data_IF_282618389181
#
_entry.id   IF_282618389181
#
_cell.length_a   1.000
_cell.length_b   1.000
_cell.length_c   1.000
_cell.angle_alpha   90.00
_cell.angle_beta   90.00
_cell.angle_gamma   90.00
#
_symmetry.space_group_name_H-M   'P 1'
#
loop_
_entity.id
_entity.type
_entity.pdbx_description
1 polymer ?
#
# COMPACT_ATOMS: atom_id res chain seq x y z
N UNK A 1 4.07 7.68 -0.94
CA UNK A 1 3.36 6.76 -0.31
C UNK A 1 2.62 6.86 0.91
N UNK A 2 2.45 8.38 1.28
CA UNK A 2 1.72 9.26 2.78
C UNK A 2 1.57 10.56 2.07
N UNK A 3 0.42 11.04 1.73
CA UNK A 3 0.28 12.35 1.46
C UNK A 3 0.58 13.19 2.83
N UNK A 4 0.69 14.33 2.87
CA UNK A 4 1.09 15.55 4.01
C UNK A 4 -0.11 15.39 4.47
N UNK A 5 -1.16 15.29 3.92
CA UNK A 5 -2.75 15.79 4.46
C UNK A 5 -3.68 14.29 3.82
N UNK A 6 -4.67 13.55 4.71
CA UNK A 6 -5.56 13.38 4.63
C UNK A 6 -6.63 14.23 4.23
N UNK A 7 -6.96 13.98 2.45
CA UNK A 7 -8.45 14.93 2.25
C UNK A 7 -9.71 14.08 2.83
N UNK A 8 -10.78 14.77 3.49
CA UNK A 8 -11.90 14.14 3.96
C UNK A 8 -12.95 14.91 2.93
N UNK A 9 -14.24 13.97 2.50
CA UNK A 9 -15.06 14.80 1.67
C UNK A 9 -15.73 15.92 2.99
N UNK A 10 -16.31 17.14 2.19
CA UNK A 10 -16.35 18.48 2.57
C UNK A 10 -15.24 18.45 3.52
N UNK A 11 -14.12 18.62 3.03
CA UNK A 11 -12.77 19.45 3.81
C UNK A 11 -12.35 20.07 2.48
N UNK A 12 -11.97 21.23 2.16
CA UNK A 12 -10.74 21.25 1.31
C UNK A 12 -9.45 21.33 1.37
N UNK A 13 -8.12 20.58 1.11
CA UNK A 13 -7.14 20.28 0.80
C UNK A 13 -6.64 21.16 2.19
N UNK A 14 -6.46 22.28 2.11
CA UNK A 14 -6.53 23.12 3.14
C UNK A 14 -6.63 23.63 4.68
N UNK A 15 -7.96 22.72 4.82
CA UNK A 15 -8.75 22.88 6.02
C UNK A 15 -8.53 21.22 6.60
N UNK A 16 -7.75 20.18 5.81
CA UNK A 16 -8.21 18.90 6.34
C UNK A 16 -6.85 18.96 7.53
N UNK A 17 -6.17 18.20 8.30
CA UNK A 17 -5.80 18.32 9.36
C UNK A 17 -4.44 17.35 8.51
N UNK A 18 -2.87 17.66 9.42
CA UNK A 18 -1.54 16.91 9.13
C UNK A 18 -1.46 15.44 9.60
N UNK A 19 -0.71 14.37 8.32
CA UNK A 19 -0.80 13.01 8.40
C UNK A 19 -0.49 12.86 10.24
N UNK A 20 0.73 14.15 10.32
CA UNK A 20 1.09 13.45 11.87
C UNK A 20 0.07 13.91 13.20
N UNK A 21 -1.05 14.76 13.00
CA UNK A 21 -2.29 14.95 13.57
C UNK A 21 -3.41 14.04 13.76
N UNK A 22 -3.43 13.30 12.59
CA UNK A 22 -4.38 11.74 12.31
C UNK A 22 -3.83 10.68 13.37
N UNK A 23 -3.00 10.38 13.90
CA UNK A 23 -2.11 9.32 14.02
C UNK A 23 -2.94 9.58 15.62
N UNK A 24 -3.33 8.24 15.85
CA UNK A 24 -4.06 8.17 17.11
C UNK A 24 -5.02 8.87 17.56
N UNK A 25 -5.70 9.40 16.59
CA UNK A 25 -6.98 10.64 16.53
C UNK A 25 -8.49 9.64 16.13
N UNK A 26 -9.21 9.89 17.31
CA UNK A 26 -10.69 9.48 17.01
C UNK A 26 -11.85 9.91 16.86
N UNK A 27 -11.08 11.54 17.22
CA UNK A 27 -12.32 12.37 17.81
C UNK A 27 -13.30 13.21 16.55
N UNK A 28 -12.75 12.73 15.35
CA UNK A 28 -13.72 13.28 14.39
C UNK A 28 -14.57 12.18 13.69
N UNK A 29 -14.48 10.85 14.38
CA UNK A 29 -14.77 9.77 14.07
C UNK A 29 -16.08 9.33 15.07
N UNK A 30 -15.90 10.07 16.48
CA UNK A 30 -16.61 9.85 17.26
C UNK A 30 -18.06 11.04 17.39
N UNK A 31 -17.64 12.30 16.31
CA UNK A 31 -18.53 13.14 16.12
C UNK A 31 -19.94 12.43 15.56
N UNK A 32 -21.44 13.35 15.66
CA UNK A 32 -23.02 13.35 15.19
C UNK A 32 -22.66 13.89 13.58
N UNK A 33 -21.86 13.98 12.96
CA UNK A 33 -21.69 14.56 11.81
C UNK A 33 -21.95 13.31 10.91
N UNK A 34 -22.83 12.65 10.71
CA UNK A 34 -22.78 11.90 9.85
C UNK A 34 -22.07 10.22 9.94
N UNK A 35 -21.68 10.12 8.76
CA UNK A 35 -21.00 8.71 8.53
C UNK A 35 -19.58 9.08 8.46
N UNK A 36 -18.14 9.53 9.28
CA UNK A 36 -17.11 9.78 9.43
C UNK A 36 -15.73 8.81 8.76
N UNK A 37 -16.64 6.96 8.69
CA UNK A 37 -16.23 6.52 8.43
C UNK A 37 -16.55 6.22 6.53
N UNK A 38 -17.52 6.55 6.05
CA UNK A 38 -17.95 6.45 4.75
C UNK A 38 -17.53 8.20 4.30
N UNK A 39 -17.17 9.04 4.91
CA UNK A 39 -16.39 10.71 4.47
C UNK A 39 -14.82 10.05 4.08
N UNK A 40 -14.23 9.72 5.02
CA UNK A 40 -12.79 9.01 4.80
C UNK A 40 -12.72 7.71 3.79
N UNK A 41 -13.30 6.99 3.35
CA UNK A 41 -12.89 5.88 2.58
C UNK A 41 -13.49 6.20 1.15
N UNK A 42 -14.52 7.02 1.03
CA UNK A 42 -14.84 7.65 -0.25
C UNK A 42 -13.73 8.46 -0.51
N UNK A 43 -13.35 9.33 0.20
CA UNK A 43 -12.14 10.44 0.15
C UNK A 43 -10.72 9.65 -0.10
N UNK A 44 -10.87 8.31 0.10
CA UNK A 44 -9.22 7.57 0.09
C UNK A 44 -9.78 6.72 -1.57
N UNK A 45 -10.86 6.65 -2.01
CA UNK A 45 -11.28 5.97 -3.18
C UNK A 45 -10.74 7.93 -4.41
N UNK A 46 -11.07 8.66 -3.96
CA UNK A 46 -10.47 9.72 -4.81
C UNK A 46 -9.78 10.28 -4.88
N UNK A 47 -8.72 10.93 -4.03
CA UNK A 47 -7.24 10.89 -3.25
C UNK A 47 -6.32 10.58 -4.05
N UNK A 48 -4.97 10.99 -4.82
CA UNK A 48 -4.49 10.29 -5.95
C UNK A 48 -3.90 9.53 -4.89
N UNK A 49 -3.01 8.60 -4.60
CA UNK A 49 -1.94 7.88 -4.00
C UNK A 49 -0.21 8.81 -4.60
N UNK A 50 0.38 9.23 -3.31
CA UNK A 50 1.80 9.87 -3.88
C UNK A 50 2.51 8.59 -4.21
N UNK A 51 3.46 8.78 -5.77
CA UNK A 51 4.24 7.39 -5.77
C UNK A 51 4.46 6.66 -4.83
N UNK A 52 5.24 5.52 -4.86
CA UNK A 52 6.07 4.24 -4.03
C UNK A 52 7.56 4.43 -4.55
N UNK A 53 8.32 5.49 -4.32
CA UNK A 53 9.61 5.65 -4.19
C UNK A 53 10.15 5.72 -2.94
N UNK A 54 11.72 6.82 -3.20
CA UNK A 54 12.55 6.56 -1.58
C UNK A 54 12.61 8.00 -1.23
N UNK A 55 11.00 8.76 -1.05
CA UNK A 55 10.76 10.10 -0.95
C UNK A 55 9.55 9.93 0.40
N UNK A 56 9.45 10.10 1.63
CA UNK A 56 8.88 10.43 2.28
C UNK A 56 8.35 11.53 2.81
N UNK A 57 6.98 11.25 3.17
CA UNK A 57 6.54 12.73 3.61
C UNK A 57 7.15 13.21 4.81
N UNK A 58 7.42 14.15 5.06
CA UNK A 58 8.00 14.89 6.30
C UNK A 58 7.10 14.35 7.71
N UNK A 59 5.90 14.24 7.28
CA UNK A 59 4.56 14.20 8.61
C UNK A 59 5.45 12.11 9.08
N UNK A 60 5.75 11.30 8.64
CA UNK A 60 6.76 10.21 8.95
C UNK A 60 7.95 10.14 8.95
N UNK A 61 8.48 10.96 8.32
CA UNK A 61 10.03 10.90 8.11
C UNK A 61 10.31 12.39 9.63
N UNK A 62 9.94 12.49 9.90
CA UNK A 62 10.13 13.74 11.39
C UNK A 62 9.22 14.10 12.24
N UNK A 63 7.81 14.05 12.09
CA UNK A 63 6.73 13.88 12.92
C UNK A 63 6.43 12.96 13.04
N UNK A 64 6.41 11.56 13.18
CA UNK A 64 5.97 10.59 13.40
C UNK A 64 5.38 10.34 14.36
N UNK A 65 4.28 10.14 15.12
CA UNK A 65 3.89 10.21 16.61
C UNK A 65 3.48 11.73 17.14
N UNK A 66 4.36 12.69 16.53
CA UNK A 66 4.68 14.27 17.14
C UNK A 66 3.11 14.85 17.21
N UNK A 67 3.18 15.30 19.16
CA UNK A 67 1.96 15.55 19.27
C UNK A 67 2.00 16.67 18.70
N UNK A 68 2.74 18.02 18.49
CA UNK A 68 2.26 18.98 18.38
C UNK A 68 3.46 19.35 16.77
N UNK A 69 3.17 20.47 16.33
CA UNK A 69 3.91 20.96 15.14
C UNK A 69 5.26 20.76 15.17
N UNK A 70 5.85 21.22 16.19
CA UNK A 70 7.02 21.65 16.94
C UNK A 70 7.36 20.67 17.60
N UNK A 71 6.64 19.85 18.05
CA UNK A 71 7.65 18.71 19.02
C UNK A 71 8.35 17.80 18.24
N UNK A 72 9.44 17.06 18.66
CA UNK A 72 10.20 15.78 17.92
C UNK A 72 8.96 14.91 17.91
N UNK A 73 9.35 14.76 16.55
CA UNK A 73 8.78 13.15 16.38
C UNK A 73 9.67 12.40 16.22
N UNK A 74 9.03 11.05 16.05
CA UNK A 74 10.39 9.62 15.17
C UNK A 74 10.35 9.98 13.32
N UNK A 75 11.37 9.13 12.84
CA UNK A 75 11.29 9.00 11.76
C UNK A 75 11.46 7.34 11.11
N UNK A 76 10.15 7.17 10.60
CA UNK A 76 9.38 5.85 10.14
C UNK A 76 11.00 5.02 9.43
N UNK A 77 11.44 5.89 8.83
CA UNK A 77 12.25 5.30 7.57
C UNK A 77 13.38 4.89 8.31
N UNK A 78 13.72 5.66 9.34
CA UNK A 78 14.99 5.35 10.05
C UNK A 78 14.93 3.59 10.48
N UNK A 79 13.50 4.00 11.22
CA UNK A 79 13.10 2.67 11.97
C UNK A 79 13.16 1.18 11.09
N UNK A 80 12.71 1.49 9.76
CA UNK A 80 12.43 0.92 9.09
C UNK A 80 14.16 -0.26 8.62
N UNK A 81 14.99 0.98 8.67
CA UNK A 81 16.63 0.34 8.39
C UNK A 81 16.80 -0.14 9.99
N UNK A 82 16.62 0.56 10.66
CA UNK A 82 17.00 -0.29 12.50
C UNK A 82 16.63 -1.50 12.45
N UNK A 83 14.89 -1.64 12.09
CA UNK A 83 13.98 -2.67 12.26
C UNK A 83 14.74 -4.05 11.01
N UNK A 84 15.21 -4.04 10.14
CA UNK A 84 16.42 -4.32 9.57
C UNK A 84 17.00 -5.07 9.81
N UNK A 85 17.81 -4.21 10.23
CA UNK A 85 19.23 -4.87 11.03
C UNK A 85 19.27 -5.79 12.64
N UNK A 86 18.38 -5.05 12.90
CA UNK A 86 17.75 -5.46 14.60
C UNK A 86 17.52 -6.90 13.97
N UNK A 87 16.47 -7.03 13.20
CA UNK A 87 15.89 -8.74 12.46
C UNK A 87 17.01 -9.19 12.06
N UNK A 88 18.34 -8.68 11.71
CA UNK A 88 19.24 -9.52 10.87
C UNK A 88 19.00 -9.62 9.46
N UNK A 89 18.27 -8.97 9.34
CA UNK A 89 18.21 -8.75 7.51
C UNK A 89 19.33 -8.81 6.39
N UNK A 90 19.57 -9.87 5.65
CA UNK A 90 20.59 -9.93 4.72
C UNK A 90 20.76 -8.50 3.93
N UNK A 91 21.72 -7.71 3.33
CA UNK A 91 21.76 -7.03 2.24
C UNK A 91 21.10 -6.95 0.95
N UNK A 92 20.99 -6.13 0.98
CA UNK A 92 20.02 -5.71 -0.64
C UNK A 92 20.67 -7.04 -1.65
N UNK A 93 21.87 -6.81 -1.73
CA UNK A 93 22.90 -7.70 -3.01
C UNK A 93 22.50 -9.19 -2.72
N UNK A 94 21.95 -9.53 -1.20
CA UNK A 94 21.93 -10.90 -1.24
C UNK A 94 20.56 -11.51 -1.63
N UNK A 95 19.38 -10.35 -1.44
CA UNK A 95 17.62 -10.46 -1.47
C UNK A 95 17.69 -10.71 -3.18
N UNK A 96 18.50 -9.87 -3.99
CA UNK A 96 18.78 -9.88 -5.80
C UNK A 96 19.35 -11.44 -5.43
N UNK A 97 20.35 -11.96 -5.18
CA UNK A 97 21.03 -13.08 -5.59
C UNK A 97 19.78 -14.58 -5.13
N UNK A 98 19.23 -14.15 -4.05
CA UNK A 98 17.89 -14.71 -3.78
C UNK A 98 16.80 -15.12 -4.78
N UNK A 99 17.04 -13.97 -5.21
CA UNK A 99 15.51 -13.54 -6.32
C UNK A 99 16.11 -13.86 -7.65
N UNK A 100 16.54 -14.58 -7.81
CA UNK A 100 18.02 -14.77 -9.57
C UNK A 100 18.07 -13.39 -10.00
N UNK A 101 18.03 -12.54 -9.63
CA UNK A 101 18.35 -11.27 -10.41
C UNK A 101 20.01 -10.78 -10.54
N UNK A 102 20.40 -10.35 -11.92
CA UNK A 102 21.67 -9.84 -12.20
C UNK A 102 22.40 -9.60 -10.83
N UNK A 103 23.70 -10.49 -10.86
CA UNK A 103 24.59 -10.21 -9.39
C UNK A 103 25.11 -8.37 -9.70
N UNK A 104 24.99 -7.49 -8.54
CA UNK A 104 25.98 -6.17 -8.09
C UNK A 104 26.92 -6.74 -7.95
N UNK A 105 28.19 -6.23 -8.41
CA UNK A 105 29.77 -6.30 -7.77
C UNK A 105 30.14 -4.53 -7.48
N UNK A 106 29.75 -3.55 -8.19
CA UNK A 106 29.77 -2.12 -7.24
C UNK A 106 28.80 -1.47 -7.74
N UNK A 107 28.62 -0.29 -7.40
CA UNK A 107 27.71 1.18 -7.54
C UNK A 107 27.39 0.52 -9.34
N UNK A 108 28.38 0.63 -10.03
CA UNK A 108 27.95 1.29 -11.27
C UNK A 108 26.79 -0.07 -11.80
N UNK A 109 26.74 -1.50 -11.24
CA UNK A 109 25.73 -1.94 -11.72
C UNK A 109 24.21 -1.77 -11.81
N UNK A 110 24.30 -0.48 -10.80
CA UNK A 110 22.82 -0.34 -10.18
C UNK A 110 22.31 0.84 -10.64
N UNK A 111 22.82 1.48 -11.63
CA UNK A 111 22.14 2.14 -12.45
C UNK A 111 21.33 1.91 -13.48
N UNK A 112 21.15 0.41 -13.76
CA UNK A 112 19.66 -0.29 -14.66
C UNK A 112 18.72 -0.41 -13.48
N UNK A 113 19.15 -0.43 -12.19
CA UNK A 113 17.93 -0.94 -11.34
C UNK A 113 17.16 0.59 -10.91
N UNK A 114 17.91 1.56 -10.39
CA UNK A 114 17.81 2.73 -9.72
C UNK A 114 18.25 4.22 -10.17
N UNK A 115 18.12 5.23 -9.83
CA UNK A 115 18.58 6.72 -10.34
C UNK A 115 19.63 7.09 -9.78
N UNK A 116 20.81 7.78 -10.56
CA UNK A 116 22.49 7.81 -10.54
C UNK A 116 22.39 8.55 -9.26
N UNK A 117 21.26 9.49 -8.81
CA UNK A 117 21.44 10.82 -7.39
C UNK A 117 21.20 9.70 -6.31
N UNK A 118 20.35 8.65 -6.63
CA UNK A 118 20.29 7.95 -5.62
C UNK A 118 21.32 6.68 -5.22
N UNK A 119 21.93 6.43 -5.78
CA UNK A 119 23.18 5.41 -6.51
C UNK A 119 24.16 6.37 -5.39
N UNK A 120 24.64 7.43 -6.06
CA UNK A 120 26.00 8.66 -5.15
C UNK A 120 25.48 8.59 -3.60
N UNK A 121 24.15 9.10 -3.29
CA UNK A 121 23.83 9.06 -1.79
C UNK A 121 24.15 7.91 -1.25
N UNK A 122 23.42 6.33 -1.64
CA UNK A 122 24.19 5.22 -1.38
C UNK A 122 25.74 4.77 -0.71
N UNK A 123 25.94 5.85 -1.77
CA UNK A 123 27.55 5.28 -1.84
C UNK A 123 28.28 6.30 -0.99
N UNK A 124 27.55 7.48 -0.33
CA UNK A 124 27.87 8.74 0.58
C UNK A 124 27.67 8.06 1.52
N UNK A 125 26.89 7.04 1.98
CA UNK A 125 26.29 6.66 3.31
C UNK A 125 27.36 4.92 3.20
N UNK A 126 27.77 4.37 2.27
CA UNK A 126 27.70 2.95 2.97
C UNK A 126 29.22 2.80 2.27
N UNK A 127 30.10 4.28 1.70
CA UNK A 127 31.22 4.06 1.41
C UNK A 127 31.09 3.15 0.13
N UNK A 128 32.35 3.89 -0.48
CA UNK A 128 32.65 3.15 -2.08
C UNK A 128 33.06 2.04 -2.37
N UNK A 129 33.48 1.03 -1.24
CA UNK A 129 33.48 -0.38 -1.27
C UNK A 129 31.74 -0.99 -0.98
N UNK A 130 30.63 -0.10 -0.04
CA UNK A 130 30.32 -0.76 1.03
C UNK A 130 29.04 -1.05 -0.21
N UNK A 131 28.78 -1.77 -1.76
CA UNK A 131 27.70 -1.84 -2.17
C UNK A 131 27.16 -3.37 -1.50
N UNK A 132 27.83 -4.09 -0.97
CA UNK A 132 27.25 -5.41 -0.41
C UNK A 132 26.92 -5.31 1.01
N UNK A 133 26.64 -4.20 1.88
CA UNK A 133 26.44 -3.38 3.24
C UNK A 133 24.85 -2.79 3.09
N UNK A 134 24.64 -2.10 1.86
CA UNK A 134 23.49 -1.71 1.58
C UNK A 134 22.02 -2.26 2.00
N UNK A 135 21.40 -1.79 2.75
CA UNK A 135 20.18 -2.38 4.06
C UNK A 135 18.90 -2.32 2.90
N UNK A 136 18.57 -3.39 2.76
CA UNK A 136 17.26 -3.65 1.99
C UNK A 136 16.42 -2.89 1.61
N UNK A 137 15.76 -1.99 2.73
CA UNK A 137 14.44 -1.43 2.51
C UNK A 137 15.03 0.10 2.08
N UNK A 138 15.80 0.51 1.69
CA UNK A 138 16.57 1.54 1.52
C UNK A 138 16.77 1.48 -0.16
N UNK A 139 17.11 0.32 -0.26
CA UNK A 139 17.54 -0.20 -2.06
C UNK A 139 16.53 -0.67 -2.53
N UNK A 140 15.38 -1.30 -2.02
CA UNK A 140 14.21 -2.12 -2.62
C UNK A 140 12.85 -0.64 -2.78
N UNK A 141 13.33 0.13 -2.25
CA UNK A 141 11.80 1.14 -2.50
C UNK A 141 12.71 2.12 -3.83
N UNK A 142 13.68 2.01 -4.23
CA UNK A 142 14.76 3.11 -4.80
C UNK A 142 14.53 2.43 -6.14
N UNK A 143 14.10 1.25 -6.02
CA UNK A 143 14.41 0.59 -7.57
C UNK A 143 13.41 1.17 -8.58
N UNK A 144 13.87 1.27 -9.33
CA UNK A 144 12.51 1.47 -11.11
C UNK A 144 11.10 0.53 -10.68
N UNK A 145 10.15 0.80 -10.96
CA UNK A 145 9.01 -0.51 -10.50
C UNK A 145 9.16 -0.97 -12.48
N UNK A 146 8.87 -2.41 -11.82
CA UNK A 146 8.18 -3.18 -13.30
C UNK A 146 7.24 -2.35 -13.90
N UNK A 147 7.33 -2.92 -15.06
CA UNK A 147 6.41 -2.71 -16.18
C UNK A 147 4.73 -3.31 -15.82
N UNK A 148 3.74 -2.27 -15.68
CA UNK A 148 2.96 -2.48 -14.88
C UNK A 148 2.40 -2.55 -13.79
N UNK A 149 3.44 -2.59 -12.55
CA UNK A 149 3.94 -2.77 -11.51
C UNK A 149 4.04 -1.67 -10.37
N UNK A 150 4.16 -1.49 -9.21
CA UNK A 150 4.58 -0.15 -8.50
C UNK A 150 6.16 -0.42 -7.60
N UNK A 151 6.51 -1.95 -7.66
CA UNK A 151 7.42 -2.25 -7.32
C UNK A 151 8.67 -2.44 -8.33
N UNK A 152 9.71 -2.17 -7.72
CA UNK A 152 11.16 -2.71 -8.37
C UNK A 152 11.13 -4.30 -8.21
N UNK A 153 12.43 -5.04 -9.18
CA UNK A 153 12.36 -6.91 -9.03
C UNK A 153 12.16 -6.89 -8.02
N UNK A 154 13.48 -6.27 -7.07
CA UNK A 154 13.73 -7.33 -5.89
C UNK A 154 12.57 -7.03 -4.83
N UNK A 155 11.62 -6.19 -4.44
CA UNK A 155 10.73 -6.43 -4.31
C UNK A 155 9.66 -7.28 -4.64
N UNK A 156 9.11 -7.24 -5.73
CA UNK A 156 8.49 -7.97 -6.65
C UNK A 156 8.63 -9.16 -6.56
N UNK A 157 9.12 -9.80 -6.37
CA UNK A 157 9.97 -10.95 -6.02
C UNK A 157 9.92 -11.09 -4.52
N UNK A 158 10.04 -10.67 -3.98
CA UNK A 158 9.79 -11.11 -2.10
C UNK A 158 8.20 -10.86 -2.37
N UNK A 159 7.62 -9.66 -2.55
CA UNK A 159 6.25 -9.65 -2.10
C UNK A 159 5.50 -10.77 -3.21
N UNK A 160 5.56 -11.08 -4.08
CA UNK A 160 5.11 -12.03 -4.81
C UNK A 160 5.58 -13.37 -4.43
N UNK A 161 6.42 -13.32 -4.00
CA UNK A 161 6.73 -14.90 -3.33
C UNK A 161 5.55 -15.44 -2.33
N UNK A 162 5.75 -14.10 -1.67
CA UNK A 162 5.35 -14.25 -0.17
C UNK A 162 4.07 -14.39 0.07
N UNK A 163 2.96 -13.48 -1.13
CA UNK A 163 1.33 -14.11 -1.55
C UNK A 163 1.03 -15.43 -2.24
N UNK A 164 2.31 -15.72 -2.95
CA UNK A 164 2.18 -17.06 -3.33
C UNK A 164 2.04 -18.19 -2.41
N UNK A 165 2.62 -18.29 -1.60
CA UNK A 165 2.72 -19.10 -0.39
C UNK A 165 1.30 -18.57 0.62
N UNK A 166 1.29 -17.89 0.77
CA UNK A 166 0.20 -17.27 1.30
C UNK A 166 -1.00 -18.04 1.06
N UNK A 167 -1.16 -17.58 -0.19
CA UNK A 167 -2.56 -18.41 -1.26
C UNK A 167 -2.50 -19.54 -1.25
N UNK A 168 -1.39 -20.52 -2.23
CA UNK A 168 -1.23 -22.26 -2.43
C UNK A 168 -1.31 -22.88 -1.26
N UNK A 169 -0.44 -22.27 0.09
CA UNK A 169 0.09 -22.88 1.05
C UNK A 169 -1.39 -23.23 2.50
N UNK A 170 -2.26 -22.50 2.12
CA UNK A 170 -3.56 -22.25 2.68
C UNK A 170 -4.50 -23.31 2.46
N UNK A 171 -4.74 -24.12 3.42
CA UNK A 171 -5.92 -25.17 3.58
C UNK A 171 -7.40 -24.32 3.34
N UNK A 172 -7.46 -23.30 3.80
CA UNK A 172 -8.81 -22.57 3.39
C UNK A 172 -8.71 -21.35 2.77
N UNK A 173 -8.15 -21.33 1.68
CA UNK A 173 -7.71 -20.43 0.67
C UNK A 173 -9.29 -20.44 0.25
N UNK A 174 -9.65 -19.29 0.00
CA UNK A 174 -11.42 -19.36 -0.66
C UNK A 174 -12.14 -20.76 -1.65
N UNK A 175 -10.86 -20.17 -2.92
CA UNK A 175 -11.29 -21.24 -4.22
C UNK A 175 -10.46 -22.73 -3.83
N UNK A 176 -10.13 -23.02 -3.15
CA UNK A 176 -9.54 -24.61 -2.74
C UNK A 176 -10.32 -25.28 -2.58
N UNK A 177 -11.23 -26.42 -3.63
CA UNK A 177 -12.31 -26.91 -3.59
C UNK A 177 -11.57 -28.40 -3.09
N UNK A 178 -10.67 -28.76 -2.34
CA UNK A 178 -10.51 -30.00 -1.67
C UNK A 178 -10.26 -29.86 0.15
N UNK A 179 -11.12 -29.18 0.40
CA UNK A 179 -11.15 -29.59 1.92
C UNK A 179 -12.84 -29.64 2.17
N UNK A 180 -13.18 -30.12 3.36
CA UNK A 180 -14.44 -30.27 4.19
C UNK A 180 -15.16 -29.40 4.04
N UNK A 181 -14.65 -27.96 4.85
CA UNK A 181 -15.38 -26.50 4.23
C UNK A 181 -14.96 -25.78 3.37
N UNK A 182 -14.91 -26.55 2.26
CA UNK A 182 -15.26 -25.71 1.16
C UNK A 182 -16.11 -24.96 0.31
N UNK A 183 -16.27 -23.70 0.11
CA UNK A 183 -17.46 -23.05 -0.75
C UNK A 183 -17.51 -23.93 -2.20
N UNK A 184 -18.52 -23.95 -2.44
CA UNK A 184 -19.23 -24.03 -3.56
C UNK A 184 -19.19 -23.45 -4.58
N UNK A 185 -19.43 -23.59 -6.11
CA UNK A 185 -19.14 -23.01 -7.20
C UNK A 185 -19.73 -22.04 -7.39
N UNK A 186 -21.05 -21.93 -6.88
CA UNK A 186 -21.66 -20.79 -7.12
C UNK A 186 -21.44 -19.75 -5.48
N UNK A 187 -21.05 -20.42 -5.11
CA UNK A 187 -20.75 -19.41 -3.57
C UNK A 187 -19.17 -18.66 -4.22
N UNK A 188 -18.12 -19.67 -4.85
CA UNK A 188 -16.90 -18.57 -5.17
C UNK A 188 -17.53 -18.02 -6.42
N UNK A 189 -18.35 -17.78 -7.20
CA UNK A 189 -18.77 -17.45 -8.49
C UNK A 189 -19.32 -16.15 -7.84
N UNK A 190 -20.06 -16.46 -6.70
CA UNK A 190 -20.58 -15.05 -6.08
C UNK A 190 -19.30 -14.24 -5.11
N UNK A 191 -18.45 -14.72 -4.44
CA UNK A 191 -17.59 -14.52 -4.16
C UNK A 191 -16.62 -13.30 -5.04
N UNK A 192 -15.84 -13.82 -6.27
CA UNK A 192 -15.38 -13.47 -7.18
C UNK A 192 -16.12 -12.47 -7.82
N UNK A 193 -17.30 -12.05 -7.61
CA UNK A 193 -18.07 -11.19 -8.33
C UNK A 193 -17.86 -9.78 -7.33
N UNK A 194 -17.62 -9.88 -6.18
CA UNK A 194 -17.72 -8.74 -4.99
C UNK A 194 -16.30 -7.91 -5.16
N UNK A 195 -17.16 -6.80 -5.34
CA UNK A 195 -16.09 -5.39 -5.61
C UNK A 195 -15.58 -4.99 -4.50
N UNK A 196 -14.65 -4.36 -3.92
CA UNK A 196 -14.40 -3.16 -2.63
C UNK A 196 -15.51 -1.92 -3.11
N UNK A 197 -15.65 -1.60 -4.72
CA UNK A 197 -16.93 -0.57 -4.45
C UNK A 197 -18.08 -1.25 -3.91
N UNK A 198 -18.82 -2.39 -4.28
CA UNK A 198 -19.99 -3.05 -3.35
C UNK A 198 -19.66 -2.51 -1.80
N UNK A 199 -18.58 -3.30 -1.52
CA UNK A 199 -18.43 -3.23 0.30
C UNK A 199 -18.56 -2.37 0.93
N UNK A 200 -18.01 -1.17 -0.15
CA UNK A 200 -18.21 0.20 0.66
C UNK A 200 -19.80 1.28 0.70
N UNK A 201 -20.70 0.75 -0.97
CA UNK A 201 -21.75 1.11 -1.10
C UNK A 201 -22.48 0.33 0.29
N UNK A 202 -22.03 -0.96 0.53
CA UNK A 202 -23.10 -1.87 1.34
C UNK A 202 -22.78 -1.35 2.85
N UNK A 203 -21.88 -1.02 3.33
CA UNK A 203 -21.34 -0.77 4.24
C UNK A 203 -21.17 0.87 4.74
N UNK A 204 -21.64 1.22 4.34
CA UNK A 204 -21.52 3.20 4.72
C UNK A 204 -22.38 4.03 3.95
N UNK A 205 -22.60 5.22 3.77
CA UNK A 205 -23.34 6.21 3.80
C UNK A 205 -22.68 6.65 2.45
N UNK A 206 -22.13 5.99 1.83
CA UNK A 206 -21.53 6.51 0.24
C UNK A 206 -23.12 5.97 -0.84
N UNK A 207 -23.05 7.16 -1.37
CA UNK A 207 -24.26 7.25 -2.64
C UNK A 207 -23.42 6.63 -3.86
N UNK A 208 -22.57 7.42 -4.32
CA UNK A 208 -21.59 6.91 -5.51
C UNK A 208 -20.72 6.84 -5.65
N UNK A 209 -19.92 6.07 -6.10
CA UNK A 209 -18.61 5.57 -6.64
C UNK A 209 -18.25 5.15 -7.55
N UNK A 210 -16.80 5.41 -8.51
CA UNK A 210 -16.32 4.36 -9.44
C UNK A 210 -16.16 2.70 -9.05
N UNK A 211 -16.15 2.06 -10.46
CA UNK A 211 -16.34 0.86 -10.02
C UNK A 211 -14.44 0.10 -9.54
N UNK A 212 -13.50 0.78 -10.07
CA UNK A 212 -12.59 0.43 -10.02
C UNK A 212 -11.71 1.52 -8.80
N UNK A 213 -11.91 0.96 -7.21
CA UNK A 213 -11.74 2.12 -6.54
C UNK A 213 -10.18 2.49 -5.91
N UNK A 214 -9.50 1.46 -6.70
CA UNK A 214 -7.76 1.58 -6.31
C UNK A 214 -7.27 2.23 -7.93
N UNK A 215 -8.23 2.52 -8.90
CA UNK A 215 -7.79 3.55 -9.77
C UNK A 215 -8.33 4.95 -9.40
N UNK A 216 -7.97 6.07 -9.94
CA UNK A 216 -8.72 7.32 -9.59
C UNK A 216 -9.62 7.41 -10.82
N UNK A 217 -10.63 8.16 -10.41
CA UNK A 217 -11.85 8.80 -10.82
C UNK A 217 -11.56 9.25 -12.30
N UNK A 218 -12.24 8.92 -13.57
CA UNK A 218 -12.05 9.46 -15.17
C UNK A 218 -12.40 9.16 -16.06
N UNK A 219 -12.95 9.49 -17.43
CA UNK A 219 -14.12 8.92 -17.92
C UNK A 219 -13.60 7.82 -18.25
N UNK A 220 -12.61 7.12 -18.27
CA UNK A 220 -12.95 5.34 -18.03
C UNK A 220 -13.25 4.71 -16.79
N UNK A 221 -13.28 5.29 -15.98
CA UNK A 221 -13.61 4.85 -14.42
C UNK A 221 -14.20 5.90 -13.65
N UNK A 222 -15.65 6.67 -14.37
CA UNK A 222 -16.14 7.26 -13.71
C UNK A 222 -17.32 6.79 -12.46
N UNK A 223 -17.59 7.51 -11.51
CA UNK A 223 -18.82 7.29 -10.18
C UNK A 223 -20.17 6.77 -11.29
N UNK A 224 -20.58 5.78 -10.59
CA UNK A 224 -22.07 5.10 -10.70
C UNK A 224 -22.62 5.48 -9.09
N UNK A 225 -24.05 5.04 -9.27
CA UNK A 225 -24.84 4.92 -8.06
C UNK A 225 -24.88 3.84 -7.76
N UNK A 226 -24.59 3.53 -6.10
CA UNK A 226 -24.75 2.30 -5.72
C UNK A 226 -25.30 1.28 -5.88
N UNK A 227 -26.54 1.63 -6.64
CA UNK A 227 -27.58 1.03 -6.69
C UNK A 227 -27.26 0.26 -7.93
N UNK A 228 -26.58 0.96 -8.76
CA UNK A 228 -26.22 0.00 -9.86
C UNK A 228 -24.99 -1.22 -9.54
N UNK A 229 -23.93 -0.16 -8.63
CA UNK A 229 -23.05 -1.60 -8.16
C UNK A 229 -23.45 -2.30 -7.52
N UNK A 230 -24.56 -2.21 -6.93
CA UNK A 230 -25.07 -3.36 -5.97
C UNK A 230 -25.83 -4.59 -6.41
N UNK A 231 -25.97 -4.09 -7.64
CA UNK A 231 -27.37 -4.95 -8.53
C UNK A 231 -26.23 -5.40 -9.43
N UNK A 232 -24.53 -4.63 -9.46
CA UNK A 232 -24.16 -5.99 -10.56
C UNK A 232 -22.99 -6.40 -9.78
N UNK A 233 -22.64 -5.93 -8.65
CA UNK A 233 -21.54 -6.81 -7.73
C UNK A 233 -21.62 -7.05 -6.73
N UNK A 234 -23.12 -7.15 -5.89
CA UNK A 234 -23.05 -7.47 -4.35
C UNK A 234 -23.15 -9.25 -4.33
N UNK A 235 -22.77 -9.46 -3.13
CA UNK A 235 -22.68 -10.44 -2.47
C UNK A 235 -23.59 -11.53 -2.46
N UNK A 236 -24.24 -12.56 -3.10
CA UNK A 236 -25.73 -13.40 -2.59
C UNK A 236 -25.49 -14.22 -1.35
N UNK A 237 -25.78 -13.21 -0.13
CA UNK A 237 -25.83 -13.99 0.69
C UNK A 237 -26.56 -15.68 0.76
N UNK A 238 -28.01 -15.81 -0.21
CA UNK A 238 -28.42 -16.80 -0.09
C UNK A 238 -28.39 -18.04 -0.65
N UNK A 239 -27.04 -18.01 -0.85
CA UNK A 239 -26.19 -19.39 -1.35
C UNK A 239 -25.61 -19.87 0.36
N UNK A 240 -25.79 -19.13 1.07
CA UNK A 240 -25.74 -19.58 2.49
C UNK A 240 -26.87 -19.99 3.61
N UNK A 241 -27.79 -20.81 3.55
CA UNK A 241 -28.26 -21.33 3.98
C UNK A 241 -28.20 -21.90 5.78
#
# INVERSE_FOLDING_TARGET
MLSERYQRIGHSPASSPLLSGDFFSMDDYCGPHGDPVASLLSAQAYQQAQRVDNLFSRQVTNHLFAKKMNDPGFDLFSINVQRGRDHGLPPYTKWREVCGLPQVKDYSDLHHYMPEHVIERLAAVYGPGGVHEIDLFPAGVSEFPVNGGLLGPTFTCIVSHQFKVLKFGDRFWYENIHHPGKFSNEQIASIQKTTLASLLCRNSDVQEIHRKVFEVESPSNPRVPCSVILHETDLDVNLWP
#
